data_IF_818160379983
#
_entry.id   IF_818160379983
#
_cell.length_a   1.000
_cell.length_b   1.000
_cell.length_c   1.000
_cell.angle_alpha   90.00
_cell.angle_beta   90.00
_cell.angle_gamma   90.00
#
_symmetry.space_group_name_H-M   'P 1'
#
loop_
_entity.id
_entity.type
_entity.pdbx_description
1 polymer ?
#
# COMPACT_ATOMS: atom_id res chain seq x y z
N UNK A 1 -2.24 16.02 -52.35
CA UNK A 1 -1.75 17.64 -52.11
C UNK A 1 -0.61 17.18 -51.09
N UNK A 2 0.72 17.82 -51.71
CA UNK A 2 1.78 17.78 -51.25
C UNK A 2 2.20 18.84 -51.38
N UNK A 3 2.89 19.84 -50.08
CA UNK A 3 3.93 20.83 -50.25
C UNK A 3 4.65 20.19 -49.34
N UNK A 4 6.11 20.37 -49.37
CA UNK A 4 7.24 20.59 -48.46
C UNK A 4 7.53 22.14 -48.43
N UNK A 5 8.36 22.54 -47.49
CA UNK A 5 9.76 22.87 -47.36
C UNK A 5 10.28 22.46 -46.30
N UNK A 6 11.58 21.11 -46.08
CA UNK A 6 13.12 21.98 -46.17
C UNK A 6 13.59 22.81 -45.68
N UNK A 7 14.26 22.59 -44.72
CA UNK A 7 15.82 23.29 -44.32
C UNK A 7 16.72 22.58 -43.35
N UNK A 8 17.83 22.01 -44.31
CA UNK A 8 19.61 21.49 -43.88
C UNK A 8 19.77 22.51 -42.95
N UNK A 9 20.92 22.01 -42.48
CA UNK A 9 22.18 22.63 -41.95
C UNK A 9 23.30 21.28 -41.30
N UNK A 10 23.70 20.80 -41.62
CA UNK A 10 25.34 20.40 -41.86
C UNK A 10 26.04 20.07 -40.42
N UNK A 11 26.45 18.97 -39.97
CA UNK A 11 27.55 18.74 -40.86
C UNK A 11 28.75 19.07 -39.26
N UNK A 12 29.04 18.52 -38.17
CA UNK A 12 30.19 17.06 -38.49
C UNK A 12 31.15 16.89 -37.13
N UNK A 13 31.79 15.12 -37.12
CA UNK A 13 32.50 14.59 -37.55
C UNK A 13 32.02 13.08 -36.98
N UNK A 14 31.71 12.22 -37.13
CA UNK A 14 32.60 10.68 -37.75
C UNK A 14 33.87 9.98 -36.72
N UNK A 15 33.38 8.79 -36.59
CA UNK A 15 34.12 7.91 -36.78
C UNK A 15 33.66 6.88 -36.05
N UNK A 16 33.02 5.80 -37.09
CA UNK A 16 33.33 4.44 -37.71
C UNK A 16 34.08 4.00 -36.05
N UNK A 17 33.75 2.92 -36.08
CA UNK A 17 33.97 1.29 -35.93
C UNK A 17 32.95 0.33 -35.37
N UNK A 18 32.26 -0.38 -36.46
CA UNK A 18 31.80 -1.80 -36.41
C UNK A 18 32.82 -2.62 -35.81
N UNK A 19 32.85 -3.18 -34.95
CA UNK A 19 33.36 -4.72 -34.43
C UNK A 19 32.09 -5.90 -33.54
N UNK A 20 31.58 -6.69 -34.65
CA UNK A 20 30.63 -7.90 -34.00
C UNK A 20 31.43 -8.50 -33.28
N UNK A 21 30.37 -8.58 -31.79
CA UNK A 21 30.74 -9.70 -31.29
C UNK A 21 30.29 -10.04 -30.38
N UNK A 22 29.44 -11.07 -30.69
CA UNK A 22 28.31 -11.78 -29.99
C UNK A 22 28.48 -12.64 -28.69
N UNK A 23 28.07 -11.85 -27.49
CA UNK A 23 27.58 -12.92 -26.51
C UNK A 23 26.57 -12.84 -25.80
N UNK A 24 25.54 -13.55 -25.88
CA UNK A 24 24.72 -14.02 -25.19
C UNK A 24 24.94 -13.63 -23.80
N UNK A 25 24.15 -13.15 -23.17
CA UNK A 25 23.47 -12.95 -21.69
C UNK A 25 22.46 -12.17 -21.36
N UNK A 26 21.32 -13.45 -21.30
CA UNK A 26 19.80 -13.00 -21.33
C UNK A 26 20.17 -11.88 -20.14
N UNK A 27 20.12 -10.99 -19.49
CA UNK A 27 20.02 -10.24 -18.48
C UNK A 27 18.62 -10.34 -18.04
N UNK A 28 18.01 -11.06 -17.90
CA UNK A 28 16.93 -10.52 -16.90
C UNK A 28 17.00 -9.94 -15.91
N UNK A 29 17.09 -8.79 -16.18
CA UNK A 29 17.12 -7.69 -15.00
C UNK A 29 15.42 -7.99 -14.72
N UNK A 30 15.12 -8.59 -13.79
CA UNK A 30 14.17 -8.23 -12.88
C UNK A 30 14.45 -6.98 -12.10
N UNK A 31 13.75 -6.17 -12.83
CA UNK A 31 13.63 -4.86 -12.23
C UNK A 31 12.92 -4.67 -11.01
N UNK A 32 13.26 -5.38 -9.58
CA UNK A 32 12.30 -5.23 -8.63
C UNK A 32 12.53 -3.40 -8.01
N UNK A 33 11.44 -2.93 -8.45
CA UNK A 33 10.79 -1.08 -7.92
C UNK A 33 9.71 -2.15 -6.63
N UNK A 34 10.66 -2.50 -6.11
CA UNK A 34 10.46 -2.79 -4.68
C UNK A 34 10.81 -1.88 -3.58
N UNK A 35 10.66 -0.54 -3.52
CA UNK A 35 10.88 -0.10 -2.48
C UNK A 35 10.71 -0.87 -1.13
N UNK A 36 11.47 -1.78 -0.60
CA UNK A 36 11.48 -2.05 1.11
C UNK A 36 11.97 -0.84 1.45
N UNK A 37 11.15 -0.10 1.68
CA UNK A 37 11.09 0.90 2.96
C UNK A 37 11.66 0.10 4.38
N UNK A 38 12.88 -0.18 4.23
CA UNK A 38 13.37 -1.38 5.49
C UNK A 38 14.96 -0.16 5.78
N UNK A 39 14.11 0.86 6.34
CA UNK A 39 15.30 1.65 7.25
C UNK A 39 14.51 2.76 8.09
N UNK A 40 13.46 2.51 8.85
CA UNK A 40 12.36 3.23 9.50
C UNK A 40 11.99 2.77 10.71
N UNK A 41 12.29 3.07 11.57
CA UNK A 41 11.90 2.22 13.05
C UNK A 41 10.63 1.72 13.16
N UNK A 42 10.06 2.13 12.58
CA UNK A 42 8.36 2.06 12.31
C UNK A 42 8.24 0.54 11.54
N UNK A 43 7.42 -0.74 11.57
CA UNK A 43 7.28 -1.56 10.58
C UNK A 43 5.84 -1.22 10.36
N UNK A 44 5.33 -1.28 9.32
CA UNK A 44 3.73 -1.42 9.42
C UNK A 44 3.34 -2.33 8.27
N UNK A 45 2.56 -3.41 8.84
CA UNK A 45 2.01 -3.97 7.73
C UNK A 45 0.44 -4.20 7.68
N UNK A 46 0.18 -3.70 6.24
CA UNK A 46 -1.55 -4.09 6.09
C UNK A 46 -1.94 -5.37 5.57
N UNK A 47 -2.84 -5.71 6.13
CA UNK A 47 -3.21 -7.14 5.70
C UNK A 47 -4.71 -6.75 5.63
N UNK A 48 -5.40 -6.98 4.14
CA UNK A 48 -6.50 -7.44 4.13
C UNK A 48 -7.35 -8.87 3.94
N UNK A 49 -9.08 -8.92 4.45
CA UNK A 49 -9.79 -9.90 4.13
C UNK A 49 -11.28 -10.01 3.65
N UNK A 50 -11.63 -10.53 3.47
CA UNK A 50 -13.08 -10.54 2.80
C UNK A 50 -13.81 -10.36 4.14
N UNK A 51 -14.95 -9.79 4.37
CA UNK A 51 -16.13 -9.77 5.41
C UNK A 51 -16.91 -9.92 4.96
N UNK A 52 -17.84 -10.94 4.79
CA UNK A 52 -19.04 -11.45 3.47
C UNK A 52 -20.19 -10.72 4.58
N UNK A 53 -20.22 -11.08 6.14
CA UNK A 53 -21.20 -10.59 6.82
C UNK A 53 -21.31 -9.01 7.33
N UNK A 54 -19.93 -8.21 7.30
CA UNK A 54 -19.93 -7.25 7.90
C UNK A 54 -19.70 -6.95 9.33
N UNK A 55 -19.42 -8.36 9.95
CA UNK A 55 -19.44 -8.71 11.61
C UNK A 55 -18.65 -8.14 12.11
N UNK A 56 -17.25 -7.67 11.05
CA UNK A 56 -15.80 -7.59 11.61
C UNK A 56 -15.01 -8.59 12.24
N UNK A 57 -15.51 -10.03 11.25
CA UNK A 57 -14.87 -11.25 11.70
C UNK A 57 -14.31 -11.71 10.31
N UNK A 58 -13.59 -11.31 9.68
CA UNK A 58 -13.14 -11.57 8.07
C UNK A 58 -13.52 -13.48 8.33
N UNK A 59 -13.91 -14.25 7.15
CA UNK A 59 -14.77 -15.27 7.08
C UNK A 59 -13.08 -16.13 6.30
N UNK A 60 -12.43 -14.89 5.31
CA UNK A 60 -11.75 -15.57 4.86
C UNK A 60 -10.38 -15.73 5.62
N UNK A 61 -9.56 -16.82 6.00
CA UNK A 61 -8.47 -16.39 7.29
C UNK A 61 -6.93 -16.32 6.18
N UNK A 62 -7.07 -15.82 5.23
CA UNK A 62 -5.63 -16.02 4.34
C UNK A 62 -6.03 -14.08 3.88
N UNK A 63 -4.98 -13.26 3.77
CA UNK A 63 -4.75 -11.76 3.28
C UNK A 63 -5.34 -12.31 1.81
N UNK A 64 -6.32 -11.90 1.33
CA UNK A 64 -7.16 -11.85 0.46
C UNK A 64 -5.89 -11.76 -0.94
N UNK A 65 -5.36 -12.11 -1.99
CA UNK A 65 -4.80 -11.84 -2.95
C UNK A 65 -5.56 -10.87 -3.62
N UNK A 66 -4.52 -9.24 -4.34
CA UNK A 66 -5.02 -8.43 -4.90
C UNK A 66 -6.36 -8.51 -6.68
N UNK A 67 -6.90 -10.08 -6.53
CA UNK A 67 -7.84 -10.44 -7.43
C UNK A 67 -9.03 -11.40 -7.03
N UNK A 68 -9.40 -11.27 -5.83
CA UNK A 68 -10.37 -12.04 -5.33
C UNK A 68 -12.02 -11.22 -5.74
N UNK A 69 -13.07 -11.88 -5.93
CA UNK A 69 -13.82 -11.34 -6.51
C UNK A 69 -14.77 -10.74 -5.14
N UNK A 70 -15.25 -9.39 -4.55
CA UNK A 70 -15.80 -9.36 -3.52
C UNK A 70 -16.95 -8.50 -4.18
N UNK A 71 -17.66 -8.85 -4.06
CA UNK A 71 -19.25 -8.76 -4.15
C UNK A 71 -20.01 -7.27 -3.87
N UNK A 72 -21.29 -6.12 -4.69
CA UNK A 72 -21.42 -5.40 -3.74
C UNK A 72 -22.11 -5.97 -2.62
N UNK A 73 -22.00 -4.95 -1.41
CA UNK A 73 -23.18 -5.16 -0.49
C UNK A 73 -21.91 -6.10 0.71
N UNK A 74 -21.12 -6.81 0.49
CA UNK A 74 -19.76 -7.41 1.05
C UNK A 74 -18.62 -6.44 1.68
N UNK A 75 -18.20 -7.21 3.00
CA UNK A 75 -17.26 -5.97 3.07
C UNK A 75 -15.95 -6.58 2.99
N UNK A 76 -15.26 -5.50 3.21
CA UNK A 76 -13.34 -6.35 3.13
C UNK A 76 -13.01 -5.49 4.71
N UNK A 77 -12.43 -6.74 5.34
CA UNK A 77 -11.86 -6.03 6.54
C UNK A 77 -10.12 -5.57 6.71
N UNK A 78 -10.05 -4.68 7.01
CA UNK A 78 -8.41 -4.26 7.14
C UNK A 78 -7.77 -4.27 8.67
N UNK A 79 -6.68 -4.91 8.45
CA UNK A 79 -6.16 -5.22 9.72
C UNK A 79 -4.68 -4.03 9.42
N UNK A 80 -3.96 -2.90 10.01
CA UNK A 80 -2.93 -2.18 10.31
C UNK A 80 -2.44 -3.10 11.76
N UNK A 81 -1.02 -3.55 11.47
CA UNK A 81 -0.35 -3.98 12.61
C UNK A 81 1.13 -2.77 12.68
N UNK A 82 1.34 -2.53 13.84
CA UNK A 82 2.25 -1.67 13.95
C UNK A 82 3.43 -2.25 14.72
N UNK A 83 4.54 -1.89 14.43
CA UNK A 83 5.81 -2.33 15.37
C UNK A 83 6.94 -1.37 15.77
N UNK A 84 7.22 -1.14 16.88
CA UNK A 84 8.74 -0.26 16.49
C UNK A 84 9.90 -1.04 16.85
N UNK A 85 10.24 -0.99 15.87
CA UNK A 85 11.86 -2.08 16.09
C UNK A 85 13.24 -0.60 16.43
N UNK A 86 12.90 0.93 16.96
CA UNK A 86 14.00 1.36 17.48
C UNK A 86 14.00 0.71 19.00
N UNK A 87 15.07 1.46 19.65
CA UNK A 87 14.94 1.19 20.66
C UNK A 87 14.28 2.52 21.87
N UNK A 88 13.60 3.10 21.65
CA UNK A 88 13.08 4.60 22.20
C UNK A 88 11.07 3.69 21.91
N UNK A 89 10.59 5.02 22.61
CA UNK A 89 9.43 5.14 22.35
C UNK A 89 8.90 6.13 20.96
N UNK A 90 8.10 6.29 20.32
CA UNK A 90 7.53 6.90 18.89
C UNK A 90 6.44 7.72 20.05
N UNK A 91 6.47 8.56 19.88
CA UNK A 91 5.23 9.41 20.25
C UNK A 91 4.93 9.97 19.11
N UNK A 92 3.25 10.82 19.09
CA UNK A 92 2.26 11.01 17.96
C UNK A 92 2.40 10.72 16.96
N UNK A 93 2.31 9.64 16.34
CA UNK A 93 2.25 8.56 15.28
C UNK A 93 0.74 8.96 14.53
N UNK A 94 0.67 9.58 13.34
CA UNK A 94 -0.44 9.88 12.62
C UNK A 94 -0.15 9.11 11.19
N UNK A 95 -1.14 8.16 10.84
CA UNK A 95 -1.36 7.19 9.93
C UNK A 95 -2.80 7.76 9.07
N UNK A 96 -2.40 7.34 7.71
CA UNK A 96 -3.59 7.61 7.24
C UNK A 96 -3.86 6.91 6.08
N UNK A 97 -4.72 5.75 6.25
CA UNK A 97 -5.08 4.46 4.79
C UNK A 97 -6.25 5.10 4.29
N UNK A 98 -6.33 4.86 2.66
CA UNK A 98 -6.81 4.83 1.80
C UNK A 98 -8.34 4.27 1.71
N UNK A 99 -9.39 4.77 1.58
CA UNK A 99 -10.29 3.93 1.91
C UNK A 99 -10.76 3.79 -0.21
N UNK A 100 -10.48 2.47 -0.48
CA UNK A 100 -11.02 2.36 -1.83
C UNK A 100 -11.75 2.84 -2.52
N UNK A 101 -11.73 3.46 -4.14
CA UNK A 101 -13.37 3.70 -4.71
C UNK A 101 -14.50 2.93 -4.58
N UNK A 102 -15.62 3.05 -4.74
CA UNK A 102 -16.89 2.60 -4.91
C UNK A 102 -16.95 1.68 -3.27
N UNK A 103 -15.91 2.19 -2.62
CA UNK A 103 -16.42 1.61 -1.00
C UNK A 103 -16.52 2.63 -0.40
N UNK A 104 -17.78 2.23 1.12
CA UNK A 104 -17.93 3.40 2.27
C UNK A 104 -17.20 2.82 3.11
N UNK A 105 -16.33 3.54 4.53
CA UNK A 105 -16.29 2.87 5.89
C UNK A 105 -17.73 2.29 6.47
N UNK A 106 -16.87 0.58 7.01
CA UNK A 106 -17.95 0.07 7.41
C UNK A 106 -17.47 -0.03 8.98
N UNK A 107 -18.46 0.64 9.79
CA UNK A 107 -18.13 0.19 11.62
C UNK A 107 -18.95 -1.34 11.66
N UNK A 108 -17.90 -2.25 12.19
CA UNK A 108 -18.29 -3.57 12.98
C UNK A 108 -18.65 -3.68 14.20
N UNK A 109 -19.28 -4.59 14.08
CA UNK A 109 -19.61 -4.41 15.98
C UNK A 109 -18.46 -5.10 16.77
N UNK A 110 -18.02 -6.21 16.22
CA UNK A 110 -16.32 -6.35 16.77
C UNK A 110 -15.08 -5.96 16.74
N UNK A 111 -15.55 -4.48 15.99
CA UNK A 111 -14.48 -3.82 16.40
C UNK A 111 -14.53 -2.47 17.08
N UNK A 112 -15.45 -2.36 17.25
CA UNK A 112 -16.32 -1.16 18.49
C UNK A 112 -15.29 -1.94 19.83
N UNK A 113 -15.08 -2.88 20.34
CA UNK A 113 -14.32 -3.43 21.59
C UNK A 113 -12.92 -2.98 21.56
N UNK A 114 -12.26 -2.35 20.42
CA UNK A 114 -10.60 -2.21 20.52
C UNK A 114 -10.28 -0.90 21.02
N UNK A 115 -10.56 -0.42 21.86
CA UNK A 115 -10.12 1.12 22.59
C UNK A 115 -8.73 1.40 22.31
N UNK A 116 -8.29 2.65 21.89
CA UNK A 116 -8.47 3.69 21.25
C UNK A 116 -8.24 3.82 20.04
N UNK A 117 -8.37 3.23 19.21
CA UNK A 117 -7.89 3.71 17.89
C UNK A 117 -9.03 5.44 17.68
N UNK A 118 -8.47 5.91 17.66
CA UNK A 118 -8.96 7.46 17.39
C UNK A 118 -9.38 7.90 15.84
N UNK A 119 -10.50 6.66 14.94
CA UNK A 119 -10.38 7.75 13.76
C UNK A 119 -11.19 9.00 13.51
N UNK A 120 -10.08 9.47 13.34
CA UNK A 120 -9.92 11.23 13.78
C UNK A 120 -10.97 11.76 12.70
N UNK A 121 -11.19 11.57 11.72
CA UNK A 121 -12.49 11.67 10.31
C UNK A 121 -12.12 11.07 9.45
N UNK A 122 -13.33 11.09 8.98
CA UNK A 122 -13.42 10.24 7.83
C UNK A 122 -13.58 11.40 6.75
N UNK A 123 -12.38 11.85 5.81
CA UNK A 123 -12.42 12.70 4.66
C UNK A 123 -12.81 11.67 3.48
N UNK A 124 -13.60 12.08 2.42
CA UNK A 124 -13.88 11.78 1.55
C UNK A 124 -12.60 10.67 0.47
N UNK A 125 -12.38 9.88 1.11
CA UNK A 125 -11.63 8.64 0.54
C UNK A 125 -10.32 8.20 2.01
N UNK A 126 -10.50 8.94 2.66
CA UNK A 126 -9.45 8.34 4.02
C UNK A 126 -9.86 8.25 4.92
N UNK A 127 -9.34 7.24 5.90
CA UNK A 127 -9.08 6.67 7.46
C UNK A 127 -8.01 7.69 8.20
N UNK A 128 -8.15 8.23 8.84
CA UNK A 128 -6.88 8.95 10.05
C UNK A 128 -6.93 8.59 11.24
N UNK A 129 -5.91 7.84 11.59
CA UNK A 129 -5.47 7.05 12.51
C UNK A 129 -4.61 8.15 13.53
N UNK A 130 -4.69 8.22 14.77
CA UNK A 130 -3.21 8.97 15.24
C UNK A 130 -3.05 7.62 16.94
N UNK A 131 -1.71 7.70 16.85
CA UNK A 131 -1.62 6.98 18.39
C UNK A 131 -0.64 7.75 19.23
N UNK A 132 -0.91 8.46 20.23
CA UNK A 132 -0.02 8.95 20.92
C UNK A 132 1.38 8.70 21.10
N UNK A 133 1.30 7.19 21.85
CA UNK A 133 2.74 6.43 21.60
C UNK A 133 3.06 4.93 20.95
N UNK A 134 4.19 4.49 20.75
CA UNK A 134 4.06 2.92 20.74
C UNK A 134 5.96 2.92 20.91
N UNK A 135 5.29 2.22 22.54
CA UNK A 135 6.95 1.59 22.73
C UNK A 135 7.89 0.30 21.99
N UNK A 136 8.80 0.24 21.97
CA UNK A 136 9.42 -0.04 21.40
C UNK A 136 9.62 -1.72 21.68
N UNK A 137 9.60 -2.70 20.46
CA UNK A 137 9.75 -4.11 20.67
C UNK A 137 8.33 -5.11 20.63
N UNK A 138 8.69 -6.22 19.75
CA UNK A 138 7.74 -6.88 19.13
C UNK A 138 6.32 -6.92 20.11
N UNK A 139 7.08 -7.08 21.56
CA UNK A 139 5.39 -7.03 22.68
C UNK A 139 4.77 -6.00 22.65
N UNK A 140 4.99 -5.23 21.96
CA UNK A 140 4.29 -3.57 22.37
C UNK A 140 3.76 -3.54 20.78
N UNK A 141 3.56 -4.55 20.00
CA UNK A 141 2.72 -4.16 18.46
C UNK A 141 1.69 -3.95 18.81
N UNK A 142 1.13 -2.77 18.04
CA UNK A 142 -0.12 -2.23 18.25
C UNK A 142 -1.18 -2.65 16.21
N UNK A 143 -2.45 -3.24 16.64
CA UNK A 143 -3.18 -3.92 16.04
C UNK A 143 -4.40 -2.82 15.45
N UNK A 144 -4.51 -2.44 14.75
CA UNK A 144 -5.22 -1.57 14.02
C UNK A 144 -6.62 -2.03 13.50
N UNK A 145 -7.75 -1.88 13.44
CA UNK A 145 -8.75 -2.46 12.31
C UNK A 145 -9.82 -1.57 11.87
N UNK A 146 -10.32 -1.52 10.89
CA UNK A 146 -11.23 -0.92 10.02
C UNK A 146 -11.99 -1.72 8.52
N UNK A 147 -13.25 -1.40 8.61
CA UNK A 147 -13.49 -2.30 7.50
C UNK A 147 -14.24 -1.62 6.43
N UNK A 148 -14.29 -1.99 5.21
CA UNK A 148 -14.99 -1.04 4.39
C UNK A 148 -16.17 -1.83 3.60
N UNK A 149 -17.36 -1.13 3.23
CA UNK A 149 -18.86 -2.12 2.07
C UNK A 149 -18.57 -1.56 1.11
N UNK A 150 -18.26 -2.68 -0.17
CA UNK A 150 -18.62 -2.41 -1.55
C UNK A 150 -20.59 -2.00 -1.91
N UNK A 151 -20.27 -1.64 -2.92
CA UNK A 151 -21.36 -0.77 -3.34
C UNK A 151 -21.43 -0.69 -4.78
#
# INVERSE_FOLDING_TARGET
MLVAPAVDFRSVPMKIMRWLASLLLFSFGLLLTGDSIAADPLQITLTQAVDRDCDGVAEAATAVASTAEIAPGECLAYRIELENHSDRMLERLDLTALIPPHTRLQQAPSWQRQAPVQVMTQDEGSVHIRLDTLAPGAANRRVLRYGVRVW
#
